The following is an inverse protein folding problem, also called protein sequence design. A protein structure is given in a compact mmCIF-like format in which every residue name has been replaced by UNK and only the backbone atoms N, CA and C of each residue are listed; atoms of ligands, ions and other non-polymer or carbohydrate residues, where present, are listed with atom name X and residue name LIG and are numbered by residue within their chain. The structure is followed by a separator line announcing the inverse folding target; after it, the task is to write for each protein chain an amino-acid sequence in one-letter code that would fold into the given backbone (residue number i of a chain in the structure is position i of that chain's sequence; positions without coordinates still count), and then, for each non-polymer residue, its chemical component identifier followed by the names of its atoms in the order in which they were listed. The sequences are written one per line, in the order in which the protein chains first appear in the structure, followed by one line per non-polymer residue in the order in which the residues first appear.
data_IF_934244233018
#
_entry.id   IF_934244233018
#
_cell.length_a   1.000
_cell.length_b   1.000
_cell.length_c   1.000
_cell.angle_alpha   90.00
_cell.angle_beta   90.00
_cell.angle_gamma   90.00
#
_symmetry.space_group_name_H-M   'P 1'
#
loop_
_entity.id
_entity.type
_entity.pdbx_description
1 polymer ?
#
# COMPACT_ATOMS: atom_id res chain seq x y z
N UNK A 1 52.88 -61.14 17.50
CA UNK A 1 53.77 -61.86 18.56
C UNK A 1 52.89 -61.36 20.03
N UNK A 2 52.27 -61.97 20.52
CA UNK A 2 51.24 -61.86 21.58
C UNK A 2 52.62 -61.12 22.66
N UNK A 3 52.22 -59.94 23.56
CA UNK A 3 52.69 -59.22 24.25
C UNK A 3 53.77 -60.01 25.29
N UNK A 4 52.95 -61.48 25.90
CA UNK A 4 53.81 -62.72 26.50
C UNK A 4 54.64 -63.50 25.87
N UNK A 5 54.09 -63.30 24.73
CA UNK A 5 55.22 -64.43 24.20
C UNK A 5 56.39 -64.01 23.58
N UNK A 6 56.74 -62.58 23.61
CA UNK A 6 57.64 -61.59 23.02
C UNK A 6 58.47 -61.45 24.47
N UNK A 7 57.75 -61.75 25.35
CA UNK A 7 58.34 -61.82 27.09
C UNK A 7 59.34 -62.73 27.67
N UNK A 8 58.37 -64.20 27.17
CA UNK A 8 58.67 -65.24 27.62
C UNK A 8 59.32 -66.38 27.18
N UNK A 9 59.63 -66.13 25.85
CA UNK A 9 60.38 -66.91 24.88
C UNK A 9 61.63 -67.38 25.33
N UNK A 10 61.51 -68.54 25.33
CA UNK A 10 63.12 -69.63 25.45
C UNK A 10 63.95 -69.65 24.55
N UNK A 11 65.25 -69.09 24.63
CA UNK A 11 66.17 -69.47 23.69
C UNK A 11 66.78 -70.44 23.83
N UNK A 12 67.03 -71.51 22.61
CA UNK A 12 68.44 -72.95 22.82
C UNK A 12 69.71 -72.08 23.25
N UNK A 13 70.52 -72.81 24.00
CA UNK A 13 71.46 -72.59 24.54
C UNK A 13 73.02 -73.45 23.57
N UNK A 14 74.04 -72.64 22.96
CA UNK A 14 75.34 -73.20 22.29
C UNK A 14 76.51 -73.22 23.62
N UNK A 15 77.27 -73.83 23.02
CA UNK A 15 78.58 -73.42 24.41
C UNK A 15 78.89 -72.23 24.48
N UNK A 16 78.79 -71.86 25.70
CA UNK A 16 79.18 -70.87 26.47
C UNK A 16 78.23 -69.74 25.90
N UNK A 17 76.13 -69.79 25.67
CA UNK A 17 75.88 -68.93 25.30
C UNK A 17 74.21 -69.27 25.20
N UNK A 18 73.20 -68.12 24.43
CA UNK A 18 72.00 -68.57 23.93
C UNK A 18 72.37 -68.56 22.28
N UNK A 19 71.40 -69.05 21.09
CA UNK A 19 72.12 -69.19 20.34
C UNK A 19 71.45 -67.72 20.04
N UNK A 20 72.51 -67.12 19.17
CA UNK A 20 72.87 -65.56 18.79
C UNK A 20 71.45 -65.76 17.66
N UNK A 21 71.42 -66.56 16.51
CA UNK A 21 70.70 -66.43 15.32
C UNK A 21 68.91 -66.35 15.71
N UNK A 22 68.81 -67.40 16.80
CA UNK A 22 67.16 -67.02 17.16
C UNK A 22 66.58 -65.99 17.86
N UNK A 23 67.86 -66.01 18.48
CA UNK A 23 67.62 -64.02 19.14
C UNK A 23 67.67 -63.17 18.17
N UNK A 24 68.44 -63.14 17.35
CA UNK A 24 68.45 -62.00 16.39
C UNK A 24 66.73 -62.06 15.67
N UNK A 25 67.03 -63.03 15.36
CA UNK A 25 65.69 -63.59 14.50
C UNK A 25 63.89 -63.36 15.07
N UNK A 26 64.06 -63.27 16.37
CA UNK A 26 63.00 -62.62 17.60
C UNK A 26 63.24 -61.48 17.76
N UNK A 27 64.29 -60.81 17.52
CA UNK A 27 64.54 -59.11 17.71
C UNK A 27 63.54 -58.54 16.24
N UNK A 28 64.51 -59.20 15.17
CA UNK A 28 64.04 -58.47 13.83
C UNK A 28 62.28 -58.88 13.68
N UNK A 29 61.60 -60.22 14.06
CA UNK A 29 60.61 -60.19 14.43
C UNK A 29 59.78 -59.32 15.41
N UNK A 30 60.35 -58.88 16.45
CA UNK A 30 59.52 -57.95 17.28
C UNK A 30 60.02 -56.34 16.39
N UNK A 31 60.76 -56.35 16.25
CA UNK A 31 61.15 -55.19 15.69
C UNK A 31 60.08 -54.50 14.63
N UNK A 32 59.50 -55.65 13.30
CA UNK A 32 58.76 -55.63 12.53
C UNK A 32 57.26 -55.43 12.85
N UNK A 33 57.11 -55.65 13.79
CA UNK A 33 55.92 -55.46 14.83
C UNK A 33 55.94 -54.26 15.55
N UNK A 34 56.22 -53.61 15.68
CA UNK A 34 56.47 -52.51 16.55
C UNK A 34 56.55 -50.93 15.40
N UNK A 35 57.33 -51.96 14.31
CA UNK A 35 57.28 -50.93 12.59
C UNK A 35 56.15 -50.58 12.31
N UNK A 36 55.01 -51.95 12.69
CA UNK A 36 53.50 -52.08 11.64
C UNK A 36 52.75 -51.16 13.04
N UNK A 37 52.36 -51.82 14.13
CA UNK A 37 51.91 -50.61 15.10
C UNK A 37 51.93 -49.42 15.03
N UNK A 38 53.61 -48.48 14.99
CA UNK A 38 53.62 -47.30 14.70
C UNK A 38 53.22 -46.66 13.49
N UNK A 39 53.34 -47.39 12.41
CA UNK A 39 52.90 -46.83 11.25
C UNK A 39 50.90 -47.23 11.52
N UNK A 40 50.23 -47.93 12.04
CA UNK A 40 48.88 -48.04 12.21
C UNK A 40 48.05 -46.97 13.56
N UNK A 41 48.84 -46.13 14.26
CA UNK A 41 49.06 -44.97 15.36
C UNK A 41 48.91 -44.09 14.31
N UNK A 42 50.40 -43.73 13.51
CA UNK A 42 50.17 -42.70 12.74
C UNK A 42 49.23 -42.47 11.77
N UNK A 43 48.52 -43.64 11.70
CA UNK A 43 47.38 -43.62 10.50
C UNK A 43 46.06 -43.29 11.16
N UNK A 44 45.60 -43.91 12.40
CA UNK A 44 44.98 -43.17 13.02
C UNK A 44 45.04 -41.74 13.73
N UNK A 45 46.42 -41.40 14.51
CA UNK A 45 46.30 -39.88 14.85
C UNK A 45 45.90 -39.09 13.07
N UNK A 46 46.15 -39.57 12.16
CA UNK A 46 45.54 -38.52 11.06
C UNK A 46 43.99 -39.04 10.29
N UNK A 47 43.75 -39.69 11.09
CA UNK A 47 42.39 -39.79 10.54
C UNK A 47 41.75 -39.30 11.54
N UNK A 48 42.12 -39.23 13.30
CA UNK A 48 41.58 -38.66 14.13
C UNK A 48 41.58 -37.31 14.06
N UNK A 49 42.68 -36.43 13.56
CA UNK A 49 42.74 -35.17 13.15
C UNK A 49 41.96 -34.79 11.96
N UNK A 50 41.63 -35.32 10.97
CA UNK A 50 40.74 -35.29 10.10
C UNK A 50 39.20 -35.27 10.47
N UNK A 51 39.11 -35.85 11.54
CA UNK A 51 37.71 -35.93 11.65
C UNK A 51 37.34 -35.19 12.75
N UNK A 52 38.62 -34.43 13.61
CA UNK A 52 38.23 -33.45 14.36
C UNK A 52 38.37 -32.47 14.28
N UNK A 53 39.06 -32.00 12.78
CA UNK A 53 38.93 -30.79 11.76
C UNK A 53 37.37 -30.68 10.93
N UNK A 54 36.94 -32.37 10.81
CA UNK A 54 35.51 -31.87 10.34
C UNK A 54 34.61 -31.20 11.38
N UNK A 55 34.78 -32.31 12.63
CA UNK A 55 33.39 -31.85 13.72
C UNK A 55 33.98 -30.46 13.74
N UNK A 56 34.96 -29.56 13.56
CA UNK A 56 34.95 -27.76 14.38
C UNK A 56 34.19 -27.39 12.82
N UNK A 57 34.92 -27.90 11.81
CA UNK A 57 34.04 -27.14 10.70
C UNK A 57 32.17 -27.26 10.57
N UNK A 58 31.59 -28.33 11.01
CA UNK A 58 29.99 -28.63 11.68
C UNK A 58 29.83 -27.75 12.29
N UNK A 59 30.40 -27.52 13.40
CA UNK A 59 30.21 -26.65 14.63
C UNK A 59 30.04 -24.96 14.01
N UNK A 60 30.75 -25.13 13.12
CA UNK A 60 31.33 -23.60 12.81
C UNK A 60 30.22 -23.22 12.25
N UNK A 61 29.57 -24.38 11.08
CA UNK A 61 28.17 -23.92 9.97
C UNK A 61 26.86 -23.76 11.16
N UNK A 62 26.91 -24.90 12.16
CA UNK A 62 25.62 -24.93 13.34
C UNK A 62 25.77 -23.57 13.64
N UNK A 63 26.97 -22.81 14.02
CA UNK A 63 26.81 -21.39 14.74
C UNK A 63 26.21 -20.29 13.79
N UNK A 64 26.84 -20.31 12.58
CA UNK A 64 26.65 -19.60 11.58
C UNK A 64 25.53 -19.62 11.27
N UNK A 65 24.71 -21.09 10.87
CA UNK A 65 23.07 -21.16 10.96
C UNK A 65 22.00 -20.69 12.19
N UNK A 66 22.82 -20.73 13.37
CA UNK A 66 21.77 -20.17 14.33
C UNK A 66 21.76 -18.91 14.30
N UNK A 67 22.81 -18.27 13.87
CA UNK A 67 23.20 -16.66 13.54
C UNK A 67 21.94 -16.13 12.62
N UNK A 68 22.11 -17.14 11.40
CA UNK A 68 20.91 -16.69 10.45
C UNK A 68 19.76 -16.92 11.04
N UNK A 69 19.10 -17.75 11.28
CA UNK A 69 18.28 -18.24 11.78
C UNK A 69 17.53 -16.90 12.86
N UNK A 70 18.31 -16.90 13.67
CA UNK A 70 18.11 -15.62 14.66
C UNK A 70 17.84 -14.23 14.05
N UNK A 71 18.76 -13.96 13.09
CA UNK A 71 18.90 -12.55 12.04
C UNK A 71 17.45 -12.47 11.61
N UNK A 72 17.02 -13.90 10.79
CA UNK A 72 16.02 -14.05 9.56
C UNK A 72 14.74 -13.47 11.19
N UNK A 73 14.31 -14.47 12.08
CA UNK A 73 13.21 -14.05 12.91
C UNK A 73 13.66 -12.68 13.17
N UNK A 74 13.81 -11.95 13.43
CA UNK A 74 14.41 -10.64 13.95
C UNK A 74 13.97 -9.58 12.59
N UNK A 75 14.29 -9.91 11.58
CA UNK A 75 13.63 -8.91 10.24
C UNK A 75 12.39 -9.12 9.80
N UNK A 76 12.04 -10.47 10.07
CA UNK A 76 10.28 -10.82 10.15
C UNK A 76 9.60 -10.30 10.86
N UNK A 77 9.96 -10.64 12.69
CA UNK A 77 8.89 -9.72 13.42
C UNK A 77 9.52 -8.27 13.28
N UNK A 78 10.34 -7.38 12.31
CA UNK A 78 10.49 -6.06 12.59
C UNK A 78 9.19 -5.58 10.95
N UNK A 79 9.37 -6.54 10.11
CA UNK A 79 8.88 -6.10 8.96
C UNK A 79 7.21 -6.29 9.72
N UNK A 80 6.60 -7.47 10.28
CA UNK A 80 5.82 -8.00 10.25
C UNK A 80 5.44 -6.45 11.75
N UNK A 81 5.84 -5.90 12.24
CA UNK A 81 5.83 -4.45 13.22
C UNK A 81 6.20 -2.95 12.22
N UNK A 82 6.44 -2.94 11.39
CA UNK A 82 6.45 -1.53 10.51
C UNK A 82 5.58 -2.08 9.40
N UNK A 83 4.67 -3.09 8.89
CA UNK A 83 3.86 -3.29 8.54
C UNK A 83 2.39 -3.16 9.23
N UNK A 84 2.28 -3.47 10.63
CA UNK A 84 1.37 -3.09 11.22
C UNK A 84 0.99 -1.54 11.39
N UNK A 85 2.61 -1.08 11.79
CA UNK A 85 2.37 0.36 11.92
C UNK A 85 1.92 0.96 10.87
N UNK A 86 2.28 0.69 9.35
CA UNK A 86 1.84 1.56 8.53
C UNK A 86 0.22 0.83 8.06
N UNK A 87 -0.18 -0.08 8.40
CA UNK A 87 -1.43 -0.45 8.37
C UNK A 87 -2.47 0.60 9.45
N UNK A 88 -1.85 0.86 10.14
CA UNK A 88 -2.85 1.78 11.69
C UNK A 88 -2.37 3.26 11.22
N UNK A 89 -1.84 3.68 10.27
CA UNK A 89 -1.12 4.82 9.77
C UNK A 89 -2.38 5.43 8.78
N UNK A 90 -2.75 4.40 7.65
CA UNK A 90 -3.17 4.89 6.73
C UNK A 90 -4.92 4.36 7.22
N UNK A 91 -5.18 3.72 8.00
CA UNK A 91 -6.04 3.74 8.38
C UNK A 91 -7.03 5.10 9.12
N UNK A 92 -5.90 5.61 9.73
CA UNK A 92 -5.90 6.89 10.03
C UNK A 92 -6.11 8.26 9.56
N UNK A 93 -5.42 7.80 8.47
CA UNK A 93 -5.09 9.40 7.39
C UNK A 93 -6.43 9.06 6.47
N UNK A 94 -6.30 7.84 6.32
CA UNK A 94 -8.28 7.30 5.48
C UNK A 94 -9.60 7.78 5.71
N UNK A 95 -9.42 8.08 7.45
CA UNK A 95 -10.26 8.21 8.63
C UNK A 95 -10.92 9.75 7.98
N UNK A 96 -9.03 10.26 8.86
CA UNK A 96 -9.28 11.85 8.61
C UNK A 96 -9.76 12.65 7.43
N UNK A 97 -9.58 11.98 6.31
CA UNK A 97 -10.13 12.17 4.97
C UNK A 97 -11.32 12.14 4.61
N UNK A 98 -11.78 10.97 5.05
CA UNK A 98 -13.38 10.81 4.92
C UNK A 98 -14.17 12.12 5.84
N UNK A 99 -13.56 12.07 7.03
CA UNK A 99 -14.33 13.15 7.86
C UNK A 99 -14.42 14.54 6.93
N UNK A 100 -12.83 14.88 6.73
CA UNK A 100 -13.03 16.16 5.58
C UNK A 100 -13.70 16.04 4.54
N UNK A 101 -13.49 15.07 3.65
CA UNK A 101 -14.34 15.03 2.39
C UNK A 101 -16.27 14.52 3.23
N UNK A 102 -16.59 14.15 4.51
CA UNK A 102 -17.72 14.59 4.38
C UNK A 102 -18.59 15.61 4.69
N UNK A 103 -17.40 16.39 6.09
CA UNK A 103 -17.95 18.06 6.00
C UNK A 103 -17.80 19.12 5.16
N UNK A 104 -17.26 18.95 3.97
CA UNK A 104 -16.86 19.97 2.81
C UNK A 104 -17.99 19.53 2.29
N UNK A 105 -18.60 17.95 1.90
CA UNK A 105 -19.82 18.13 0.90
C UNK A 105 -21.08 18.73 1.96
N UNK A 106 -21.20 18.18 3.28
CA UNK A 106 -22.33 18.81 3.84
C UNK A 106 -22.07 20.27 3.80
N UNK A 107 -21.27 20.76 4.10
CA UNK A 107 -21.24 22.06 4.19
C UNK A 107 -21.56 22.75 2.74
N UNK A 108 -21.36 22.13 1.43
CA UNK A 108 -21.94 22.59 0.22
C UNK A 108 -23.39 22.35 -0.07
N UNK A 109 -23.63 21.08 0.45
CA UNK A 109 -25.04 20.50 0.28
C UNK A 109 -26.40 21.83 0.83
N UNK A 110 -25.41 22.11 2.48
CA UNK A 110 -26.16 23.73 2.59
C UNK A 110 -26.29 24.80 2.06
N UNK A 111 -25.30 25.07 1.59
CA UNK A 111 -24.84 25.97 0.59
C UNK A 111 -26.09 26.33 -0.45
N UNK A 112 -26.01 25.01 -1.16
CA UNK A 112 -27.05 24.81 -2.24
C UNK A 112 -28.61 24.81 -1.74
N UNK A 113 -28.81 24.17 -0.50
CA UNK A 113 -29.74 24.42 -0.40
C UNK A 113 -30.50 26.09 0.04
N UNK A 114 -29.67 26.53 0.71
CA UNK A 114 -29.99 28.30 1.20
C UNK A 114 -29.68 28.49 -0.57
N UNK A 115 -28.99 28.40 -1.75
CA UNK A 115 -29.57 28.98 -2.84
C UNK A 115 -30.27 28.70 -3.13
N UNK A 116 -31.01 27.58 -2.99
CA UNK A 116 -32.17 27.41 -4.02
C UNK A 116 -33.48 27.90 -3.32
N UNK A 117 -33.15 27.89 -2.32
CA UNK A 117 -34.54 28.84 -1.28
C UNK A 117 -34.64 30.76 -1.62
N UNK A 118 -33.24 30.89 -1.57
CA UNK A 118 -32.82 31.99 -2.04
C UNK A 118 -33.74 32.51 -3.46
N UNK A 119 -33.56 31.54 -4.11
CA UNK A 119 -33.86 31.39 -5.92
C UNK A 119 -35.49 31.17 -6.12
N UNK A 120 -35.94 30.58 -4.83
CA UNK A 120 -37.62 30.52 -4.87
C UNK A 120 -38.33 31.33 -4.36
N UNK A 121 -37.71 32.06 -3.53
CA UNK A 121 -37.84 33.84 -2.58
C UNK A 121 -37.93 34.96 -4.27
N UNK A 122 -36.95 34.39 -4.71
CA UNK A 122 -36.83 35.67 -6.05
C UNK A 122 -37.71 35.37 -6.67
N UNK A 123 -38.10 34.35 -7.57
CA UNK A 123 -38.95 33.88 -8.46
C UNK A 123 -40.21 34.38 -8.04
N UNK A 124 -40.67 33.88 -6.37
CA UNK A 124 -42.05 34.58 -6.61
C UNK A 124 -42.21 36.21 -6.29
N UNK A 125 -40.99 36.88 -5.77
CA UNK A 125 -40.97 38.51 -5.89
C UNK A 125 -41.15 38.77 -7.38
N UNK A 126 -40.50 37.88 -8.47
CA UNK A 126 -40.57 38.32 -9.84
C UNK A 126 -41.58 37.97 -10.94
N UNK A 127 -42.69 36.64 -9.99
CA UNK A 127 -43.74 36.59 -10.59
C UNK A 127 -44.81 38.00 -9.83
N UNK A 128 -44.85 38.06 -8.89
CA UNK A 128 -45.47 39.23 -8.57
C UNK A 128 -45.34 40.59 -9.09
N UNK A 129 -44.28 41.06 -9.25
CA UNK A 129 -43.99 42.06 -9.97
C UNK A 129 -44.14 42.19 -11.58
N UNK A 130 -44.08 40.87 -12.08
CA UNK A 130 -44.36 40.81 -13.25
C UNK A 130 -46.10 41.08 -13.38
N UNK A 131 -46.98 40.13 -12.55
CA UNK A 131 -48.37 40.28 -12.72
C UNK A 131 -48.73 41.68 -12.87
N UNK A 132 -48.60 42.47 -11.56
CA UNK A 132 -48.54 43.92 -11.37
C UNK A 132 -48.48 44.84 -12.75
N UNK A 133 -47.18 44.41 -13.11
CA UNK A 133 -46.66 45.12 -14.18
C UNK A 133 -47.88 44.78 -15.88
N UNK A 134 -48.27 43.47 -15.61
CA UNK A 134 -49.15 43.09 -16.96
C UNK A 134 -50.45 43.57 -16.70
N UNK A 135 -50.66 43.71 -15.58
CA UNK A 135 -52.42 44.13 -14.61
C UNK A 135 -52.26 45.33 -15.60
N UNK A 136 -51.16 46.47 -14.78
CA UNK A 136 -51.12 47.51 -15.36
C UNK A 136 -51.06 48.34 -17.07
N UNK A 137 -50.36 47.22 -17.90
CA UNK A 137 -50.78 47.07 -18.87
C UNK A 137 -51.75 46.62 -19.56
N UNK A 138 -52.92 46.22 -18.92
CA UNK A 138 -53.90 45.79 -19.24
C UNK A 138 -55.08 46.85 -18.86
N UNK A 139 -55.14 47.09 -17.43
CA UNK A 139 -55.48 48.50 -17.40
C UNK A 139 -55.12 49.68 -18.00
N UNK A 140 -54.52 49.92 -18.65
CA UNK A 140 -54.07 51.03 -19.75
C UNK A 140 -54.40 50.72 -20.98
N UNK A 141 -54.46 49.70 -21.54
CA UNK A 141 -55.68 48.80 -22.46
C UNK A 141 -57.05 48.80 -22.81
N UNK A 142 -57.71 49.00 -21.30
CA UNK A 142 -58.91 49.22 -20.81
C UNK A 142 -59.28 50.38 -20.51
N UNK A 143 -58.59 51.06 -20.33
CA UNK A 143 -58.98 52.94 -20.12
C UNK A 143 -59.56 53.68 -21.31
N UNK A 144 -60.55 53.67 -21.24
CA UNK A 144 -61.28 54.53 -22.13
C UNK A 144 -61.10 55.61 -23.12
N UNK A 145 -59.57 56.15 -22.71
CA UNK A 145 -58.28 56.43 -23.50
C UNK A 145 -58.66 55.98 -24.82
N UNK A 146 -58.47 54.65 -25.40
CA UNK A 146 -58.38 54.23 -26.34
C UNK A 146 -59.42 54.17 -27.19
N UNK A 147 -60.56 54.36 -26.40
CA UNK A 147 -61.76 54.52 -27.38
C UNK A 147 -61.72 55.80 -27.65
N UNK A 148 -61.77 57.27 -26.92
CA UNK A 148 -61.40 58.26 -27.36
C UNK A 148 -60.43 58.29 -28.28
N UNK A 149 -59.73 58.05 -28.85
CA UNK A 149 -58.57 57.76 -29.73
C UNK A 149 -58.70 56.97 -30.93
N UNK A 150 -59.44 56.25 -30.97
CA UNK A 150 -59.96 55.41 -31.77
C UNK A 150 -61.67 55.62 -32.08
N UNK A 151 -62.14 56.68 -31.42
CA UNK A 151 -63.44 57.44 -32.01
C UNK A 151 -63.39 58.20 -33.80
N UNK A 152 -62.09 58.21 -34.34
CA UNK A 152 -61.61 58.82 -35.60
C UNK A 152 -62.96 59.21 -36.26
N UNK A 153 -64.03 58.46 -36.67
CA UNK A 153 -64.84 58.20 -37.45
C UNK A 153 -66.19 59.35 -36.87
N UNK A 154 -66.14 59.39 -35.90
CA UNK A 154 -67.34 60.11 -35.60
C UNK A 154 -66.69 61.96 -35.76
N UNK A 155 -65.74 62.28 -35.92
CA UNK A 155 -65.16 63.66 -35.58
C UNK A 155 -64.76 63.80 -37.11
N UNK A 156 -64.76 62.92 -38.46
CA UNK A 156 -64.47 63.22 -39.33
C UNK A 156 -65.81 63.52 -40.18
N UNK A 157 -66.81 63.28 -40.01
CA UNK A 157 -67.62 62.69 -40.37
C UNK A 157 -68.49 64.19 -40.16
N UNK A 158 -68.54 64.58 -38.61
CA UNK A 158 -69.08 66.39 -38.38
C UNK A 158 -67.81 67.58 -39.54
N UNK A 159 -67.05 67.00 -39.60
CA UNK A 159 -66.45 67.86 -40.40
C UNK A 159 -66.78 68.02 -41.52
N UNK A 160 -67.44 67.36 -42.50
CA UNK A 160 -67.59 66.88 -43.51
C UNK A 160 -68.90 67.83 -44.29
N UNK A 161 -69.84 67.48 -42.94
CA UNK A 161 -71.04 68.11 -43.07
C UNK A 161 -70.95 69.73 -42.85
N UNK A 162 -70.20 70.13 -42.08
CA UNK A 162 -69.95 71.52 -42.04
C UNK A 162 -68.84 72.40 -42.92
N UNK A 163 -68.34 71.86 -43.54
CA UNK A 163 -68.17 72.27 -44.91
C UNK A 163 -68.85 71.99 -46.55
N UNK A 164 -69.61 70.90 -45.93
CA UNK A 164 -70.92 71.18 -47.33
C UNK A 164 -72.32 72.23 -47.00
N UNK A 165 -72.01 72.44 -45.35
CA UNK A 165 -73.10 73.69 -45.21
C UNK A 165 -72.46 74.68 -45.56
N UNK A 166 -70.81 74.99 -45.77
CA UNK A 166 -70.25 76.16 -45.83
C UNK A 166 -70.29 76.59 -47.22
N UNK A 167 -70.35 75.48 -48.06
CA UNK A 167 -70.38 75.14 -49.60
C UNK A 167 -71.97 75.47 -50.31
N UNK A 168 -72.88 75.01 -49.36
CA UNK A 168 -74.23 75.49 -49.29
C UNK A 168 -74.33 77.07 -49.51
N UNK A 169 -74.31 77.68 -48.15
CA UNK A 169 -74.12 79.21 -47.98
C UNK A 169 -73.90 79.82 -48.64
N UNK A 170 -72.57 79.39 -49.46
CA UNK A 170 -71.74 80.31 -50.56
C UNK A 170 -72.73 80.46 -51.94
N UNK A 171 -73.34 79.58 -52.28
CA UNK A 171 -73.80 79.68 -53.69
C UNK A 171 -75.43 79.66 -53.60
N UNK A 172 -76.21 80.82 -52.63
CA UNK A 172 -77.33 81.36 -52.35
C UNK A 172 -77.16 82.83 -53.17
#
# INVERSE_FOLDING_TARGET
MDREEAVNRKFPTVYRGLDEQEVRTHLRALQAEIDQRDEKISQLEGMLDEKEENLNSFRNVETSINEAILTAQRAGDEAKRTAQARAEEIVKSAEAERERIVSESLARARHIASQTEDMKRQSKIFRARFKMLVEAQLDLLKSDDWDYLLDFETNQEHRVDDLEAVERDQNE
#
